data_IF_688815804611
#
_entry.id   IF_688815804611
#
_cell.length_a   1.000
_cell.length_b   1.000
_cell.length_c   1.000
_cell.angle_alpha   90.00
_cell.angle_beta   90.00
_cell.angle_gamma   90.00
#
_symmetry.space_group_name_H-M   'P 1'
#
loop_
_entity.id
_entity.type
_entity.pdbx_description
1 polymer ?
#
# COMPACT_ATOMS: atom_id res chain seq x y z
N UNK A 1 5.11 -9.20 -7.63
CA UNK A 1 4.83 -7.79 -8.10
C UNK A 1 3.12 -8.52 -8.20
N UNK A 2 2.77 -9.11 -9.51
CA UNK A 2 1.64 -9.68 -10.23
C UNK A 2 0.48 -10.42 -8.76
N UNK A 3 1.34 -11.22 -8.02
CA UNK A 3 0.11 -12.04 -7.13
C UNK A 3 -0.20 -10.89 -5.34
N UNK A 4 -0.17 -9.92 -5.33
CA UNK A 4 -0.14 -8.59 -4.43
C UNK A 4 -1.21 -8.03 -5.56
N UNK A 5 -1.02 -7.39 -6.37
CA UNK A 5 -2.18 -6.77 -7.12
C UNK A 5 -3.14 -7.48 -7.53
N UNK A 6 -3.24 -8.56 -7.92
CA UNK A 6 -4.53 -9.57 -8.06
C UNK A 6 -5.06 -9.80 -6.96
N UNK A 7 -4.39 -9.54 -5.36
CA UNK A 7 -5.15 -9.93 -4.11
C UNK A 7 -5.98 -8.42 -3.46
N UNK A 8 -5.33 -7.54 -3.64
CA UNK A 8 -5.52 -5.99 -3.69
C UNK A 8 -7.03 -5.86 -4.99
N UNK A 9 -7.11 -6.42 -5.95
CA UNK A 9 -7.66 -6.43 -6.86
C UNK A 9 -8.85 -7.21 -6.10
N UNK A 10 -8.76 -8.38 -5.76
CA UNK A 10 -9.66 -9.41 -4.78
C UNK A 10 -10.92 -9.04 -4.26
N UNK A 11 -9.81 -8.25 -3.40
CA UNK A 11 -10.53 -6.97 -2.36
C UNK A 11 -10.96 -5.60 -2.55
N UNK A 12 -11.15 -5.26 -3.75
CA UNK A 12 -12.09 -4.21 -4.36
C UNK A 12 -10.89 -2.95 -3.51
N UNK A 13 -10.04 -3.04 -3.59
CA UNK A 13 -8.88 -2.07 -3.17
C UNK A 13 -8.52 -1.57 -4.59
N UNK A 14 -8.27 -2.09 -5.31
CA UNK A 14 -7.78 -1.60 -6.90
C UNK A 14 -8.54 -2.13 -8.23
N UNK A 15 -8.86 -1.11 -8.81
CA UNK A 15 -9.98 -1.71 -9.90
C UNK A 15 -8.59 -1.75 -11.01
N UNK A 16 -9.46 -2.01 -12.24
CA UNK A 16 -8.24 -1.84 -13.65
C UNK A 16 -8.84 -1.37 -14.87
N UNK A 17 -8.07 -0.95 -15.47
CA UNK A 17 -8.66 -0.50 -16.88
C UNK A 17 -7.46 -0.27 -17.81
N UNK A 18 -8.03 -0.50 -19.71
CA UNK A 18 -7.16 -0.75 -20.18
C UNK A 18 -7.07 0.70 -21.06
N UNK A 19 -6.01 0.84 -21.40
CA UNK A 19 -5.32 1.83 -22.03
C UNK A 19 -4.20 1.33 -23.21
N UNK A 20 -4.26 2.21 -24.39
CA UNK A 20 -3.61 2.05 -25.57
C UNK A 20 -2.36 3.50 -24.62
N UNK A 21 -1.18 2.67 -24.80
CA UNK A 21 0.36 3.13 -24.12
C UNK A 21 1.47 2.45 -25.32
N UNK A 22 2.03 3.44 -26.14
CA UNK A 22 3.50 3.27 -27.28
C UNK A 22 2.76 2.14 -28.39
N UNK A 23 1.47 2.19 -28.97
CA UNK A 23 0.58 1.55 -29.89
C UNK A 23 0.85 -0.19 -29.49
N UNK A 24 0.62 -0.12 -27.98
CA UNK A 24 0.09 -1.50 -27.29
C UNK A 24 -1.09 -1.25 -26.13
N UNK A 25 -2.19 -1.85 -25.67
CA UNK A 25 -3.10 -1.77 -24.88
C UNK A 25 -1.78 -1.95 -23.76
N UNK A 26 -2.51 -1.54 -22.44
CA UNK A 26 -1.59 -1.67 -21.02
C UNK A 26 -2.84 -1.46 -20.11
N UNK A 27 -2.77 -2.69 -19.13
CA UNK A 27 -3.68 -2.54 -17.98
C UNK A 27 -2.91 -1.77 -17.09
N UNK A 28 -3.94 -0.67 -17.02
CA UNK A 28 -3.23 0.12 -15.45
C UNK A 28 -3.94 -0.19 -14.04
N UNK A 29 -3.71 0.16 -13.05
CA UNK A 29 -4.40 -0.07 -11.52
C UNK A 29 -4.78 1.42 -11.56
N UNK A 30 -5.78 1.45 -10.31
CA UNK A 30 -6.07 2.71 -10.13
C UNK A 30 -6.84 1.71 -8.90
N UNK A 31 -6.16 3.07 -7.58
CA UNK A 31 -6.86 2.97 -5.91
C UNK A 31 -8.34 3.42 -5.83
N UNK A 32 -9.03 2.47 -5.22
CA UNK A 32 -10.23 2.26 -5.11
C UNK A 32 -10.89 3.29 -3.79
N UNK A 33 -11.70 3.93 -3.81
CA UNK A 33 -12.22 5.09 -2.33
C UNK A 33 -11.64 4.30 -1.36
N UNK A 34 -12.08 2.59 -1.17
CA UNK A 34 -11.81 1.65 -0.16
C UNK A 34 -10.57 1.54 -0.17
N UNK A 35 -9.65 1.26 -1.34
CA UNK A 35 -8.14 0.93 -1.24
C UNK A 35 -7.69 2.46 -0.47
N UNK A 36 -8.03 3.44 -0.53
CA UNK A 36 -7.46 4.60 0.20
C UNK A 36 -7.66 4.84 1.55
N UNK A 37 -8.64 4.02 1.98
CA UNK A 37 -8.97 4.27 3.47
C UNK A 37 -8.02 3.36 3.55
N UNK A 38 -8.26 2.00 3.42
CA UNK A 38 -7.36 0.48 3.80
C UNK A 38 -6.00 1.28 3.84
N UNK A 39 -5.47 1.95 2.99
CA UNK A 39 -4.23 2.25 2.53
C UNK A 39 -4.03 3.45 3.72
N UNK A 40 -4.90 4.23 4.40
CA UNK A 40 -4.49 4.82 5.87
C UNK A 40 -4.66 4.61 6.69
N UNK A 41 -5.24 3.40 6.90
CA UNK A 41 -5.46 2.34 8.09
C UNK A 41 -3.74 1.61 8.22
N UNK A 42 -3.23 1.32 6.97
CA UNK A 42 -2.12 0.63 6.93
C UNK A 42 -0.82 1.23 7.67
N UNK A 43 -1.11 3.01 7.33
CA UNK A 43 0.07 3.57 7.35
C UNK A 43 -0.06 3.96 8.86
N UNK A 44 -1.25 4.31 9.38
CA UNK A 44 -1.32 4.65 10.61
C UNK A 44 -0.28 3.26 11.23
N UNK A 45 -0.67 2.18 11.54
CA UNK A 45 -0.85 1.21 11.88
C UNK A 45 0.98 0.58 11.65
N UNK A 46 1.65 1.16 10.05
CA UNK A 46 2.81 1.57 10.25
C UNK A 46 3.73 2.47 11.59
N UNK A 47 3.19 3.61 11.27
CA UNK A 47 3.54 4.83 12.22
C UNK A 47 3.60 4.35 13.75
N UNK A 48 2.77 4.00 13.99
CA UNK A 48 2.45 3.19 15.44
C UNK A 48 3.44 1.67 15.99
N UNK A 49 3.63 1.06 15.10
CA UNK A 49 4.82 0.05 14.97
C UNK A 49 6.20 0.45 15.02
N UNK A 50 6.50 1.24 14.18
CA UNK A 50 7.67 2.09 13.74
C UNK A 50 7.93 2.68 15.27
N UNK A 51 7.16 3.67 15.64
CA UNK A 51 7.11 4.45 16.90
C UNK A 51 7.76 3.47 18.53
N UNK A 52 6.83 2.60 18.29
CA UNK A 52 7.28 1.61 19.50
C UNK A 52 8.96 0.97 19.41
N UNK A 53 9.06 0.37 18.11
CA UNK A 53 10.61 -0.14 17.69
C UNK A 53 11.83 0.80 18.12
N UNK A 54 11.48 2.54 17.54
CA UNK A 54 12.10 3.57 17.94
C UNK A 54 12.01 3.92 19.13
N UNK A 55 11.17 3.58 19.76
CA UNK A 55 11.10 4.18 21.24
C UNK A 55 11.55 2.90 22.04
N UNK A 56 11.48 1.38 21.93
CA UNK A 56 12.41 0.23 22.10
C UNK A 56 14.25 0.69 22.17
N UNK A 57 14.39 0.86 21.00
CA UNK A 57 15.96 0.81 20.42
C UNK A 57 16.84 2.67 21.14
N UNK A 58 15.90 3.28 21.19
CA UNK A 58 16.08 4.29 21.61
C UNK A 58 17.05 4.91 23.60
N UNK A 59 16.42 4.11 23.92
CA UNK A 59 16.46 3.16 25.15
C UNK A 59 17.91 3.34 25.62
N UNK A 60 18.60 2.61 24.72
CA UNK A 60 20.07 2.45 24.42
C UNK A 60 21.08 3.46 24.40
N UNK A 61 20.53 4.92 23.97
CA UNK A 61 21.89 5.86 24.05
C UNK A 61 21.89 7.02 24.88
N UNK A 62 20.96 6.82 25.95
CA UNK A 62 21.37 7.58 27.28
C UNK A 62 22.19 6.72 28.54
N UNK A 63 23.52 6.91 28.12
CA UNK A 63 24.63 6.32 29.20
C UNK A 63 25.74 6.71 28.16
#
# INVERSE_FOLDING_TARGET
MYPVLRRLKKGDLLTTYDEPYQGRNRRYYKITPEGKKQFGIIQQEWQDFKTGIDKMLGDDQDE
#
